data_IF_689761642061
#
_entry.id   IF_689761642061
#
_cell.length_a   1.000
_cell.length_b   1.000
_cell.length_c   1.000
_cell.angle_alpha   90.00
_cell.angle_beta   90.00
_cell.angle_gamma   90.00
#
_symmetry.space_group_name_H-M   'P 1'
#
loop_
_entity.id
_entity.type
_entity.pdbx_description
1 polymer ?
#
# COMPACT_ATOMS: atom_id res chain seq x y z
N UNK A 1 -11.56 9.42 0.83
CA UNK A 1 -11.58 7.91 2.04
C UNK A 1 -11.27 7.03 1.51
N UNK A 2 -10.25 6.72 3.10
CA UNK A 2 -9.45 5.43 3.47
C UNK A 2 -10.15 4.35 3.57
N UNK A 3 -10.17 2.85 3.32
CA UNK A 3 -10.44 2.01 3.60
C UNK A 3 -9.91 0.78 4.54
N UNK A 4 -10.30 0.09 5.73
CA UNK A 4 -9.46 -1.07 5.73
C UNK A 4 -8.59 -1.77 4.72
N UNK A 5 -8.46 -1.83 3.85
CA UNK A 5 -8.36 -2.75 2.89
C UNK A 5 -7.05 -1.91 2.51
N UNK A 6 -6.65 -0.56 2.40
CA UNK A 6 -5.34 0.16 2.06
C UNK A 6 -4.20 0.29 3.54
N UNK A 7 -5.04 0.29 4.52
CA UNK A 7 -3.73 0.01 5.68
C UNK A 7 -3.54 -1.19 5.58
N UNK A 8 -4.31 -2.84 5.35
CA UNK A 8 -3.81 -3.87 4.87
C UNK A 8 -2.43 -4.02 4.19
N UNK A 9 -2.71 -3.20 3.02
CA UNK A 9 -1.68 -2.72 2.29
C UNK A 9 -0.43 -2.20 2.71
N UNK A 10 -0.45 -1.12 2.72
CA UNK A 10 0.76 -0.56 4.10
C UNK A 10 1.48 -1.42 4.82
N UNK A 11 0.40 -2.32 5.79
CA UNK A 11 1.28 -3.33 6.47
C UNK A 11 2.19 -4.67 5.77
N UNK A 12 1.57 -4.80 4.51
CA UNK A 12 2.20 -5.59 3.62
C UNK A 12 3.44 -5.24 3.00
N UNK A 13 3.47 -4.18 2.97
CA UNK A 13 4.57 -3.51 2.30
C UNK A 13 5.90 -3.10 3.62
N UNK A 14 5.62 -2.89 4.40
CA UNK A 14 6.51 -2.68 5.44
C UNK A 14 6.63 -4.02 5.77
N UNK A 15 5.99 -5.31 6.11
CA UNK A 15 6.25 -6.51 6.49
C UNK A 15 7.53 -7.17 5.33
N UNK A 16 6.74 -7.11 4.07
CA UNK A 16 7.93 -7.97 2.99
C UNK A 16 8.74 -7.14 2.33
N UNK A 17 8.79 -5.56 2.65
CA UNK A 17 9.98 -4.56 2.59
C UNK A 17 10.29 -4.75 0.59
N UNK A 18 9.54 -4.89 0.02
CA UNK A 18 9.11 -5.38 -1.13
C UNK A 18 7.75 -5.31 -1.80
N UNK A 19 7.79 -3.65 -2.71
CA UNK A 19 5.99 -3.78 -3.23
C UNK A 19 5.70 -5.11 -4.18
N UNK A 20 6.25 -5.99 -4.59
CA UNK A 20 6.14 -6.93 -5.59
C UNK A 20 6.04 -7.89 -4.95
N UNK A 21 6.46 -8.27 -3.63
CA UNK A 21 6.00 -9.42 -2.73
C UNK A 21 4.81 -9.08 -2.22
N UNK A 22 4.62 -8.14 -2.05
CA UNK A 22 3.34 -7.79 -1.14
C UNK A 22 2.01 -7.78 -1.92
N UNK A 23 2.59 -7.33 -3.52
CA UNK A 23 1.20 -7.41 -4.27
C UNK A 23 0.68 -9.31 -4.27
N UNK A 24 1.68 -9.76 -4.55
CA UNK A 24 1.40 -10.82 -4.83
C UNK A 24 1.20 -11.54 -3.43
N UNK A 25 1.58 -11.13 -2.37
CA UNK A 25 0.74 -11.25 -1.20
C UNK A 25 -0.62 -11.42 -1.08
N UNK A 26 -1.03 -10.01 -1.65
CA UNK A 26 -1.86 -9.35 -1.33
C UNK A 26 -3.15 -10.13 -2.70
N UNK A 27 -2.35 -10.36 -3.39
CA UNK A 27 -3.18 -11.27 -4.49
C UNK A 27 -4.06 -10.22 -5.69
N UNK A 28 -3.21 -8.65 -5.97
CA UNK A 28 -3.13 -7.82 -6.47
C UNK A 28 -2.28 -7.94 -7.56
N UNK A 29 -2.70 -6.98 -8.64
CA UNK A 29 -0.95 -6.27 -9.58
C UNK A 29 -0.28 -5.16 -8.33
N UNK A 30 0.97 -5.16 -8.85
CA UNK A 30 2.13 -4.23 -7.69
C UNK A 30 1.32 -2.95 -8.43
N UNK A 31 0.74 -2.65 -9.92
CA UNK A 31 0.59 -1.43 -9.69
C UNK A 31 -0.81 -0.34 -8.64
N UNK A 32 -1.82 -1.48 -8.46
CA UNK A 32 -2.83 -1.37 -8.12
C UNK A 32 -2.39 -1.12 -6.76
N UNK A 33 -1.30 -1.98 -5.93
CA UNK A 33 -0.79 -1.53 -4.66
C UNK A 33 -0.68 -0.33 -4.22
N UNK A 34 0.71 0.16 -5.41
CA UNK A 34 1.49 1.65 -5.44
C UNK A 34 0.34 2.85 -5.33
N UNK A 35 -0.52 2.60 -6.32
CA UNK A 35 -2.00 3.43 -6.55
C UNK A 35 -2.47 3.52 -4.56
N UNK A 36 -2.90 2.10 -4.59
CA UNK A 36 -3.55 1.95 -2.80
C UNK A 36 -2.44 2.96 -2.13
N UNK A 37 -1.32 2.65 -1.83
CA UNK A 37 -0.11 3.41 -1.14
C UNK A 37 0.00 5.02 -1.03
N UNK A 38 -0.18 5.32 -2.36
CA UNK A 38 -0.19 6.66 -2.77
C UNK A 38 -1.19 7.81 -2.40
N UNK A 39 -2.71 6.89 -2.55
CA UNK A 39 -3.99 7.40 -1.93
C UNK A 39 -3.93 7.63 -0.32
N UNK A 40 -2.73 6.32 0.52
CA UNK A 40 -2.62 6.65 1.96
C UNK A 40 -1.99 7.62 2.20
N UNK A 41 -0.88 7.92 1.36
CA UNK A 41 -0.10 8.73 1.89
C UNK A 41 -0.62 10.34 1.24
N UNK A 42 -1.20 10.47 0.07
CA UNK A 42 -2.66 11.57 -0.02
C UNK A 42 -3.00 11.90 1.24
N UNK A 43 -3.78 11.32 1.86
CA UNK A 43 -4.59 11.32 2.72
C UNK A 43 -3.97 11.82 4.38
N UNK A 44 -2.45 11.14 4.44
CA UNK A 44 -1.82 11.73 5.16
C UNK A 44 -0.79 12.78 5.34
N UNK A 45 -1.20 13.82 3.93
CA UNK A 45 -0.56 15.17 3.96
C UNK A 45 0.39 14.78 2.88
N UNK A 46 0.57 14.01 2.07
CA UNK A 46 1.50 14.09 1.02
C UNK A 46 2.47 13.10 1.47
N UNK A 47 3.00 12.90 2.53
CA UNK A 47 4.13 12.27 3.44
C UNK A 47 3.96 10.87 2.65
N UNK A 48 5.53 10.27 2.70
CA UNK A 48 6.12 8.60 2.17
C UNK A 48 5.79 7.94 3.85
N UNK A 49 5.65 7.38 3.63
CA UNK A 49 5.21 6.61 5.09
C UNK A 49 5.80 4.86 4.93
N UNK A 50 6.58 4.62 3.51
CA UNK A 50 7.04 3.10 3.53
C UNK A 50 8.71 3.60 3.06
#
# INVERSE_FOLDING_TARGET
MLTVKELLYVKLVAQERSFSAAAKRAKISQPALSAAIAKVEEQAGGVSIL
#
